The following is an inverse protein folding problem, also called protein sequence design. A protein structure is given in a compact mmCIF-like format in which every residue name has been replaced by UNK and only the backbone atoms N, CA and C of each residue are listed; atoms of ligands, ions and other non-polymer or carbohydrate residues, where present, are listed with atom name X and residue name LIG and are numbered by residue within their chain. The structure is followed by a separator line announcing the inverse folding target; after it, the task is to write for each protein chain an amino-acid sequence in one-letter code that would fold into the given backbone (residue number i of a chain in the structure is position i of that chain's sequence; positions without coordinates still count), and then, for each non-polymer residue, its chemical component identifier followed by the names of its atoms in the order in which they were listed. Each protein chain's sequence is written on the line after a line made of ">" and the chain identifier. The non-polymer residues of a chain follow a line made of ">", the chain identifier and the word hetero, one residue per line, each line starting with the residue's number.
data_IF_973765488871
#
_entry.id   IF_973765488871
#
_cell.length_a   1.000
_cell.length_b   1.000
_cell.length_c   1.000
_cell.angle_alpha   90.00
_cell.angle_beta   90.00
_cell.angle_gamma   90.00
#
_symmetry.space_group_name_H-M   'P 1'
#
loop_
_entity.id
_entity.type
_entity.pdbx_description
1 polymer ?
#
# COMPACT_ATOMS: atom_id res chain seq x y z
N UNK A 1 -9.12 -2.49 18.77
CA UNK A 1 -9.49 -1.07 18.18
C UNK A 1 -7.84 -0.43 17.97
N UNK A 2 -7.19 -0.87 16.47
CA UNK A 2 -6.00 -0.58 15.93
C UNK A 2 -6.43 -0.02 14.63
N UNK A 3 -7.09 1.35 14.00
CA UNK A 3 -7.23 1.50 13.03
C UNK A 3 -5.92 2.62 12.44
N UNK A 4 -5.26 1.97 12.45
CA UNK A 4 -3.48 3.12 12.02
C UNK A 4 -3.02 2.60 10.61
N UNK A 5 -4.07 2.69 9.64
CA UNK A 5 -3.77 1.94 7.80
C UNK A 5 -3.37 3.44 7.53
N UNK A 6 -2.28 3.48 6.67
CA UNK A 6 -1.65 4.49 5.68
C UNK A 6 -2.38 4.35 4.74
N UNK A 7 -2.90 6.09 4.34
CA UNK A 7 -3.69 6.46 3.49
C UNK A 7 -3.44 7.34 2.88
N UNK A 8 -2.97 6.99 1.49
CA UNK A 8 -2.72 7.55 1.01
C UNK A 8 -2.41 6.91 -1.27
N UNK A 9 -3.57 6.30 -1.33
CA UNK A 9 -3.37 5.92 -2.45
C UNK A 9 -3.89 7.39 -3.89
N UNK A 10 -3.41 8.57 -3.68
CA UNK A 10 -4.87 9.16 -4.40
C UNK A 10 -3.91 9.99 -5.46
N UNK A 11 -2.64 10.03 -5.86
CA UNK A 11 -1.79 10.18 -6.79
C UNK A 11 -1.65 9.41 -8.20
N UNK A 12 -2.14 8.09 -7.95
CA UNK A 12 -1.99 7.30 -9.23
C UNK A 12 -2.63 7.45 -10.07
N UNK A 13 -4.63 7.81 -9.77
CA UNK A 13 -5.03 7.66 -11.19
C UNK A 13 -5.24 9.40 -11.73
N UNK A 14 -4.93 10.50 -11.36
CA UNK A 14 -5.06 11.87 -11.83
C UNK A 14 -4.05 11.74 -13.21
N UNK A 15 -2.97 10.74 -13.51
CA UNK A 15 -2.26 11.38 -14.43
C UNK A 15 -2.34 9.92 -15.68
N UNK A 16 -3.22 9.11 -16.06
CA UNK A 16 -3.22 8.02 -16.53
C UNK A 16 -4.74 7.79 -17.08
N UNK A 17 -5.14 9.08 -17.00
CA UNK A 17 -6.66 9.16 -17.77
C UNK A 17 -6.53 10.50 -18.49
N UNK A 18 -5.76 10.29 -20.03
CA UNK A 18 -6.06 11.53 -20.97
C UNK A 18 -5.66 10.35 -22.29
N UNK A 19 -7.04 10.10 -22.65
CA UNK A 19 -6.83 9.24 -23.97
C UNK A 19 -8.85 9.03 -24.34
N UNK A 20 -9.48 9.86 -25.22
CA UNK A 20 -10.87 8.74 -25.39
C UNK A 20 -11.62 9.63 -24.52
N UNK A 21 -12.48 10.86 -25.08
CA UNK A 21 -13.94 11.10 -25.33
C UNK A 21 -15.20 9.78 -25.17
N UNK A 22 -15.94 9.84 -24.54
CA UNK A 22 -17.61 9.78 -24.98
C UNK A 22 -18.41 9.56 -23.93
N UNK A 23 -19.22 10.97 -23.71
CA UNK A 23 -20.79 10.40 -23.19
C UNK A 23 -21.40 9.29 -23.09
N UNK A 24 -21.75 8.83 -21.54
CA UNK A 24 -23.04 8.47 -21.82
C UNK A 24 -23.13 8.37 -20.07
N UNK A 25 -24.35 9.17 -19.81
CA UNK A 25 -25.18 8.78 -18.59
C UNK A 25 -25.98 7.11 -18.44
N UNK A 26 -26.10 6.22 -18.15
CA UNK A 26 -27.29 5.27 -17.67
C UNK A 26 -27.38 4.29 -16.88
N UNK A 27 -28.55 4.79 -15.96
CA UNK A 27 -29.15 3.81 -14.62
C UNK A 27 -29.42 2.41 -15.02
N UNK A 28 -29.61 1.48 -14.30
CA UNK A 28 -30.50 0.29 -14.11
C UNK A 28 -30.39 -1.31 -14.18
N UNK A 29 -30.06 -1.94 -13.71
CA UNK A 29 -30.64 -3.71 -13.52
C UNK A 29 -29.67 -5.07 -13.38
N UNK A 30 -29.80 -5.34 -12.36
CA UNK A 30 -29.52 -6.90 -12.04
C UNK A 30 -30.88 -7.46 -12.94
N UNK A 31 -30.34 -8.57 -13.45
CA UNK A 31 -30.78 -9.78 -12.30
C UNK A 31 -30.25 -11.14 -12.87
N UNK A 32 -30.37 -11.94 -11.83
CA UNK A 32 -30.03 -13.68 -11.76
C UNK A 32 -30.68 -14.25 -12.75
N UNK A 33 -29.64 -15.77 -12.76
CA UNK A 33 -30.37 -16.78 -13.34
C UNK A 33 -28.87 -17.90 -13.60
N UNK A 34 -28.92 -19.22 -12.87
CA UNK A 34 -29.62 -20.12 -12.46
C UNK A 34 -29.87 -21.39 -13.11
N UNK A 35 -29.46 -22.68 -13.25
CA UNK A 35 -29.77 -24.23 -13.67
C UNK A 35 -29.00 -24.38 -15.36
N UNK A 36 -28.84 -25.39 -15.75
CA UNK A 36 -29.00 -26.82 -15.11
C UNK A 36 -27.92 -28.01 -15.14
N UNK A 37 -27.94 -28.86 -14.59
CA UNK A 37 -27.36 -30.12 -14.21
C UNK A 37 -28.23 -31.25 -15.53
N UNK A 38 -26.88 -32.02 -16.04
CA UNK A 38 -27.18 -33.45 -16.62
C UNK A 38 -25.98 -34.29 -16.59
N UNK A 39 -26.28 -35.64 -15.87
CA UNK A 39 -25.64 -36.51 -16.43
C UNK A 39 -26.00 -37.72 -17.47
N UNK A 40 -25.81 -39.23 -17.25
CA UNK A 40 -25.18 -39.61 -16.87
C UNK A 40 -24.28 -40.68 -17.84
N UNK A 41 -23.41 -41.10 -17.49
CA UNK A 41 -22.65 -43.28 -17.65
C UNK A 41 -21.68 -43.31 -18.72
N UNK A 42 -20.76 -43.85 -18.41
CA UNK A 42 -19.79 -44.76 -19.44
C UNK A 42 -18.74 -45.58 -18.64
N UNK A 43 -18.46 -46.33 -17.91
CA UNK A 43 -17.24 -47.15 -17.53
C UNK A 43 -17.41 -48.11 -18.30
N UNK A 44 -16.05 -48.81 -18.66
CA UNK A 44 -14.84 -49.05 -18.48
C UNK A 44 -13.49 -48.94 -19.03
N UNK A 45 -12.53 -48.46 -18.95
CA UNK A 45 -11.39 -49.78 -18.18
C UNK A 45 -10.21 -49.27 -17.89
N UNK A 46 -9.40 -49.99 -16.83
CA UNK A 46 -8.05 -50.13 -16.10
C UNK A 46 -6.98 -49.49 -17.56
N UNK A 47 -6.23 -48.46 -17.04
CA UNK A 47 -5.00 -48.36 -17.71
C UNK A 47 -4.11 -47.98 -16.43
N UNK A 48 -3.61 -48.77 -16.00
CA UNK A 48 -2.32 -47.66 -14.79
C UNK A 48 -1.17 -46.69 -15.71
N UNK A 49 -1.73 -45.77 -14.91
CA UNK A 49 -0.67 -44.13 -15.44
C UNK A 49 -0.30 -43.86 -13.39
N UNK A 50 0.22 -44.66 -12.80
CA UNK A 50 1.30 -43.91 -12.45
C UNK A 50 1.80 -42.34 -12.39
N UNK A 51 0.92 -42.17 -11.21
CA UNK A 51 1.55 -41.00 -10.24
C UNK A 51 3.11 -40.36 -10.98
N UNK A 52 2.51 -39.31 -11.72
CA UNK A 52 3.91 -38.23 -12.49
C UNK A 52 3.82 -36.82 -11.27
N UNK A 53 3.48 -36.95 -10.02
CA UNK A 53 4.17 -36.15 -9.30
C UNK A 53 5.46 -35.63 -9.70
N UNK A 54 5.11 -35.08 -10.99
CA UNK A 54 6.81 -34.13 -11.19
C UNK A 54 6.99 -32.90 -10.12
N UNK A 55 7.98 -32.75 -9.29
CA UNK A 55 8.04 -32.18 -8.26
C UNK A 55 7.78 -30.73 -8.89
N UNK A 56 6.91 -29.72 -7.96
CA UNK A 56 7.23 -28.79 -7.67
C UNK A 56 8.65 -28.31 -6.91
N UNK A 57 9.15 -28.41 -7.01
CA UNK A 57 10.81 -27.72 -6.29
C UNK A 57 9.87 -26.98 -5.26
N UNK A 58 9.76 -27.51 -3.99
CA UNK A 58 9.93 -27.02 -2.71
C UNK A 58 10.93 -26.44 -2.39
N UNK A 59 10.89 -24.91 -2.98
CA UNK A 59 12.10 -24.12 -2.33
C UNK A 59 11.35 -23.64 -0.96
N UNK A 60 11.97 -23.91 0.85
CA UNK A 60 11.64 -23.46 1.24
C UNK A 60 11.38 -22.54 1.55
N UNK A 61 10.15 -21.67 1.70
CA UNK A 61 10.27 -20.41 1.47
C UNK A 61 11.09 -19.83 3.14
N UNK A 62 11.69 -18.87 2.63
CA UNK A 62 13.30 -18.88 3.88
C UNK A 62 12.48 -18.02 4.84
N UNK A 63 11.75 -17.22 4.96
CA UNK A 63 11.14 -16.45 5.64
C UNK A 63 9.88 -16.44 6.13
N UNK A 64 9.41 -16.84 7.35
CA UNK A 64 8.37 -16.25 7.63
C UNK A 64 7.06 -15.65 6.94
N UNK A 65 5.70 -16.44 6.57
CA UNK A 65 4.70 -15.75 6.05
C UNK A 65 4.64 -14.34 6.52
N UNK A 66 4.43 -14.09 7.47
CA UNK A 66 4.05 -12.87 8.54
C UNK A 66 5.09 -11.90 8.26
N UNK A 67 5.90 -12.43 8.10
CA UNK A 67 7.28 -11.47 7.76
C UNK A 67 7.05 -10.95 6.41
N UNK A 68 6.78 -11.66 5.20
CA UNK A 68 6.47 -11.24 4.22
C UNK A 68 5.50 -10.38 4.08
N UNK A 69 4.37 -10.72 4.21
CA UNK A 69 3.07 -9.74 4.69
C UNK A 69 3.26 -8.21 5.24
N UNK A 70 3.88 -8.47 6.09
CA UNK A 70 4.94 -6.81 6.84
C UNK A 70 5.30 -6.03 5.80
N UNK A 71 6.35 -6.94 5.05
CA UNK A 71 7.21 -6.00 3.64
C UNK A 71 6.22 -5.75 2.89
N UNK A 72 4.95 -6.61 2.52
CA UNK A 72 4.15 -6.14 1.36
C UNK A 72 3.40 -5.32 1.80
N UNK A 73 3.17 -4.78 2.97
CA UNK A 73 2.65 -3.62 3.73
C UNK A 73 3.54 -2.63 3.51
N UNK A 74 4.65 -2.63 3.69
CA UNK A 74 5.72 -1.43 3.92
C UNK A 74 5.83 -1.08 2.30
N UNK A 75 6.67 -2.10 1.51
CA UNK A 75 6.25 -1.60 0.01
C UNK A 75 5.25 -0.73 -0.57
N UNK A 76 3.87 -1.32 0.11
CA UNK A 76 2.98 -0.83 -0.53
C UNK A 76 2.78 0.38 0.08
N UNK A 77 3.09 1.01 1.38
CA UNK A 77 3.35 2.29 1.69
C UNK A 77 4.27 3.00 1.33
N UNK A 78 5.37 2.17 0.66
CA UNK A 78 6.69 3.25 0.60
C UNK A 78 6.68 4.00 -1.37
N UNK A 79 5.74 2.81 -1.84
CA UNK A 79 4.97 3.41 -2.99
C UNK A 79 4.20 4.59 -3.06
N UNK A 80 2.97 4.44 -2.28
CA UNK A 80 2.15 5.94 -1.69
C UNK A 80 3.13 7.09 -1.44
N UNK A 81 3.70 6.78 -0.32
CA UNK A 81 4.56 7.97 -0.09
C UNK A 81 5.50 8.48 -0.65
N UNK A 82 6.39 8.14 -1.94
CA UNK A 82 7.30 7.89 -2.74
C UNK A 82 6.52 9.28 -3.85
N UNK A 83 5.53 8.91 -3.69
CA UNK A 83 4.86 9.86 -4.45
C UNK A 83 3.40 11.11 -4.00
N UNK A 84 4.00 11.12 -2.86
CA UNK A 84 2.77 12.12 -2.50
C UNK A 84 3.22 13.53 -2.53
N UNK A 85 4.32 14.03 -3.15
CA UNK A 85 4.59 15.40 -3.92
C UNK A 85 4.31 15.88 -4.92
N UNK A 86 3.58 14.85 -5.89
CA UNK A 86 3.00 14.97 -7.16
C UNK A 86 1.80 15.22 -6.87
N UNK A 87 0.48 15.64 -5.26
CA UNK A 87 -0.49 16.11 -5.25
C UNK A 87 -0.13 17.69 -5.33
N UNK A 88 0.84 18.41 -5.73
CA UNK A 88 1.37 19.76 -5.80
C UNK A 88 0.79 19.98 -7.29
N UNK A 89 0.87 19.42 -7.96
CA UNK A 89 0.51 19.30 -9.65
C UNK A 89 -0.86 20.13 -9.66
N UNK A 90 -1.70 19.85 -8.80
CA UNK A 90 -3.12 19.69 -8.81
C UNK A 90 -3.58 20.88 -8.01
N UNK A 91 -2.91 20.68 -6.43
CA UNK A 91 -3.00 21.75 -5.36
C UNK A 91 -2.08 22.37 -4.99
N UNK A 92 -2.50 23.66 -4.98
CA UNK A 92 -1.17 24.92 -4.16
C UNK A 92 -1.72 24.63 -2.57
N UNK A 93 0.15 24.80 -2.40
CA UNK A 93 0.47 24.96 -1.06
C UNK A 93 0.68 26.01 -0.42
N UNK A 94 1.78 25.95 0.54
CA UNK A 94 2.74 26.73 1.48
C UNK A 94 3.73 26.37 1.23
N UNK A 95 5.42 27.22 0.83
CA UNK A 95 6.91 26.35 0.59
C UNK A 95 6.77 25.71 1.90
N UNK A 96 6.57 26.26 3.23
CA UNK A 96 6.95 25.59 4.54
C UNK A 96 6.47 23.78 4.38
N UNK A 97 5.18 23.37 3.70
CA UNK A 97 4.07 22.28 3.44
C UNK A 97 5.07 21.41 2.54
N UNK A 98 5.35 22.13 1.23
CA UNK A 98 5.85 21.44 0.24
C UNK A 98 7.34 21.03 0.19
N UNK A 99 7.93 21.97 0.97
CA UNK A 99 9.82 20.73 1.67
C UNK A 99 9.00 19.99 2.59
N UNK A 100 8.14 20.06 3.36
CA UNK A 100 8.25 18.59 3.93
C UNK A 100 7.69 17.32 3.35
N UNK A 101 6.67 17.97 2.29
CA UNK A 101 6.16 16.97 1.72
C UNK A 101 6.75 16.39 0.64
N UNK A 102 7.78 17.04 0.31
CA UNK A 102 8.92 16.44 -0.61
C UNK A 102 9.82 15.79 0.06
N UNK A 103 10.45 16.36 1.51
CA UNK A 103 11.27 15.71 2.38
C UNK A 103 10.84 14.07 2.56
N UNK A 104 9.40 13.73 2.66
CA UNK A 104 8.56 12.50 2.57
C UNK A 104 8.52 11.73 1.50
N UNK A 105 8.46 11.95 0.65
CA UNK A 105 8.45 11.35 -0.27
C UNK A 105 10.05 11.22 -0.64
N UNK A 106 11.23 11.65 -0.78
CA UNK A 106 12.62 11.59 -0.95
C UNK A 106 12.65 10.23 0.10
N UNK A 107 12.33 10.48 1.75
CA UNK A 107 12.64 9.34 2.39
C UNK A 107 11.99 8.11 2.00
N UNK A 108 10.74 8.11 1.52
CA UNK A 108 10.85 7.08 1.24
C UNK A 108 10.85 6.75 -0.23
N UNK A 109 11.46 7.20 -1.14
CA UNK A 109 12.25 6.87 -2.61
C UNK A 109 13.84 5.98 -1.78
N UNK A 110 14.29 6.89 -0.85
CA UNK A 110 15.11 6.00 -0.51
C UNK A 110 15.10 4.78 0.45
N UNK A 111 13.95 4.60 0.95
CA UNK A 111 13.30 3.18 1.39
C UNK A 111 13.33 2.11 0.44
N UNK A 112 12.35 2.85 -0.39
CA UNK A 112 11.72 1.64 -1.75
C UNK A 112 13.35 1.49 -2.79
N UNK A 113 14.46 2.13 -2.81
CA UNK A 113 15.77 1.67 -3.45
C UNK A 113 16.25 0.46 -2.48
N UNK A 114 16.21 0.54 -0.74
CA UNK A 114 16.81 -0.41 0.03
C UNK A 114 15.81 -1.54 -0.01
N UNK A 115 14.70 -1.17 -0.40
CA UNK A 115 13.77 -2.73 -0.32
C UNK A 115 13.87 -2.91 -1.99
N UNK A 116 14.29 -2.70 -2.72
CA UNK A 116 14.55 -3.32 -4.19
C UNK A 116 15.81 -4.30 -3.83
N UNK A 117 17.17 -3.60 -3.29
CA UNK A 117 18.06 -4.68 -3.09
C UNK A 117 17.95 -6.05 -2.19
N UNK A 118 16.81 -5.77 -1.32
CA UNK A 118 16.35 -7.21 -0.65
C UNK A 118 16.26 -8.31 -1.29
N UNK A 119 15.35 -7.41 -2.72
CA UNK A 119 14.83 -8.87 -3.56
C UNK A 119 15.55 -9.58 -4.28
N UNK A 120 17.08 -8.67 -4.77
CA UNK A 120 17.64 -9.33 -5.23
C UNK A 120 18.51 -10.14 -4.49
N UNK A 121 18.60 -10.08 -2.80
CA UNK A 121 19.07 -11.16 -2.52
C UNK A 121 18.25 -12.30 -1.77
N UNK A 122 17.32 -12.55 -2.44
CA UNK A 122 16.51 -13.79 -2.81
C UNK A 122 15.11 -13.38 -1.43
N UNK A 123 14.68 -12.43 -1.08
CA UNK A 123 13.31 -11.88 -0.57
C UNK A 123 12.53 -12.15 -1.88
N UNK A 124 11.76 -12.90 -2.05
CA UNK A 124 11.16 -13.07 -3.56
C UNK A 124 9.69 -12.87 -2.62
N UNK A 125 8.44 -12.46 -3.51
CA UNK A 125 8.26 -11.48 -3.55
C UNK A 125 6.96 -11.36 -2.29
N UNK A 126 7.22 -9.76 -1.87
CA UNK A 126 6.23 -9.53 -1.02
C UNK A 126 4.68 -9.92 -1.56
N UNK A 127 4.29 -10.50 -1.42
CA UNK A 127 2.93 -11.41 -1.07
C UNK A 127 1.86 -10.27 -1.79
N UNK A 128 0.46 -10.91 -1.81
CA UNK A 128 -0.50 -10.47 -2.06
C UNK A 128 -0.37 -10.32 -0.15
N UNK A 129 -1.35 -9.18 0.13
CA UNK A 129 -1.60 -8.62 1.66
C UNK A 129 -2.98 -9.55 1.66
N UNK A 130 -2.98 -10.72 2.31
CA UNK A 130 -3.92 -12.11 2.36
C UNK A 130 -4.97 -11.41 3.75
N UNK A 131 -4.92 -10.21 3.31
CA UNK A 131 -6.50 -9.35 3.79
C UNK A 131 -7.67 -10.10 3.07
N UNK A 132 -8.53 -10.16 4.30
CA UNK A 132 -9.99 -10.17 3.89
C UNK A 132 -10.53 -9.18 3.22
N UNK A 133 -11.42 -9.78 1.99
CA UNK A 133 -11.49 -8.99 0.98
C UNK A 133 -12.66 -7.99 1.29
N UNK A 134 -13.36 -7.88 2.51
CA UNK A 134 -14.06 -7.10 2.80
C UNK A 134 -13.26 -5.71 3.75
N UNK A 135 -12.11 -6.38 4.19
CA UNK A 135 -11.16 -5.34 4.88
C UNK A 135 -10.02 -4.43 3.70
N UNK A 136 -9.92 -5.34 2.78
CA UNK A 136 -9.40 -4.24 1.53
C UNK A 136 -10.49 -3.31 1.51
N UNK A 137 -11.48 -3.91 0.43
CA UNK A 137 -12.56 -2.90 0.12
C UNK A 137 -12.83 -1.91 1.29
N UNK A 138 -12.71 -1.94 2.50
CA UNK A 138 -13.18 -0.70 3.49
C UNK A 138 -11.66 0.02 3.27
N UNK A 139 -10.67 -0.42 3.40
CA UNK A 139 -9.26 0.47 3.43
C UNK A 139 -9.27 1.31 2.31
N UNK A 140 -9.90 0.74 0.69
CA UNK A 140 -9.89 1.33 -0.24
C UNK A 140 -10.71 2.17 0.15
N UNK A 141 -11.92 2.10 0.68
CA UNK A 141 -12.75 3.57 0.91
C UNK A 141 -12.62 4.45 1.72
N UNK A 142 -12.06 4.10 2.73
CA UNK A 142 -10.99 5.11 3.69
C UNK A 142 -9.92 5.79 2.60
N UNK A 143 -9.50 5.55 2.35
CA UNK A 143 -8.48 6.44 1.32
C UNK A 143 -9.32 7.21 0.54
N UNK A 144 -10.05 6.33 -0.66
CA UNK A 144 -10.52 7.39 -1.55
C UNK A 144 -11.80 8.43 -0.95
N UNK A 145 -12.09 8.29 0.36
CA UNK A 145 -12.46 9.42 1.05
C UNK A 145 -11.47 10.77 1.70
N UNK A 146 -10.52 10.36 2.12
CA UNK A 146 -9.99 11.16 2.38
C UNK A 146 -9.15 11.70 1.12
N UNK A 147 -8.85 11.02 0.19
CA UNK A 147 -8.25 12.12 -1.14
C UNK A 147 -9.74 13.09 -1.44
N UNK A 148 -10.67 12.26 -1.20
CA UNK A 148 -11.89 13.38 -2.10
C UNK A 148 -11.72 14.73 -0.63
N UNK A 149 -11.03 14.43 0.27
CA UNK A 149 -11.61 15.61 1.72
C UNK A 149 -10.27 16.50 1.02
N UNK A 150 -8.75 15.59 1.04
CA UNK A 150 -7.85 16.78 0.76
C UNK A 150 -8.31 17.32 -0.96
N UNK A 151 -8.37 17.00 -1.67
CA UNK A 151 -7.97 17.61 -2.82
C UNK A 151 -9.32 18.32 -3.30
N UNK A 152 -10.74 17.81 -2.66
CA UNK A 152 -11.83 18.91 -2.96
C UNK A 152 -11.94 19.94 -1.99
N UNK A 153 -11.29 19.98 -1.00
CA UNK A 153 -10.97 20.84 -0.09
C UNK A 153 -10.73 22.51 -0.22
N UNK A 154 -11.31 23.27 0.42
CA UNK A 154 -10.40 24.93 0.11
C UNK A 154 -8.61 24.68 0.66
N UNK A 155 -7.81 25.71 0.56
CA UNK A 155 -6.48 25.39 0.88
C UNK A 155 -6.24 25.50 1.90
N UNK A 156 -6.55 25.97 3.09
CA UNK A 156 -6.64 25.85 4.85
C UNK A 156 -7.16 24.28 4.97
N UNK A 157 -8.07 23.92 4.32
CA UNK A 157 -8.49 22.43 4.39
C UNK A 157 -7.76 21.54 4.04
N UNK A 158 -7.10 21.65 2.55
CA UNK A 158 -6.11 21.02 1.94
C UNK A 158 -5.00 20.93 3.05
N UNK A 159 -4.19 21.68 3.22
CA UNK A 159 -2.78 21.82 4.06
C UNK A 159 -3.11 21.05 5.42
N UNK A 160 -4.01 21.18 6.12
CA UNK A 160 -4.23 20.88 7.32
C UNK A 160 -4.80 19.26 7.49
N UNK A 161 -5.58 18.56 5.99
CA UNK A 161 -5.72 17.32 6.08
C UNK A 161 -4.57 16.55 5.26
N UNK A 162 -4.10 17.19 4.47
CA UNK A 162 -2.83 16.36 4.34
C UNK A 162 -1.60 15.79 5.28
N UNK A 163 -1.42 16.86 5.95
CA UNK A 163 -0.51 16.98 7.22
C UNK A 163 -1.04 16.57 8.18
N UNK A 164 -2.18 16.04 8.63
CA UNK A 164 -3.09 14.98 9.51
C UNK A 164 -2.22 13.55 9.01
N UNK A 165 -3.21 13.23 7.83
CA UNK A 165 -2.77 12.45 7.02
C UNK A 165 -1.35 11.44 7.05
N UNK A 166 -0.42 12.70 6.47
CA UNK A 166 1.09 12.20 6.65
C UNK A 166 1.36 11.82 8.38
N UNK A 167 0.74 12.61 9.42
CA UNK A 167 1.09 12.32 10.81
C UNK A 167 0.82 11.22 10.84
N UNK A 168 -0.13 10.57 10.70
CA UNK A 168 -0.93 9.14 10.49
C UNK A 168 -0.23 8.26 9.93
N UNK A 169 -0.11 8.46 8.52
CA UNK A 169 0.96 7.52 7.50
C UNK A 169 2.63 7.62 8.08
N UNK A 170 3.02 8.53 8.80
CA UNK A 170 4.62 8.21 9.15
C UNK A 170 4.84 7.75 10.42
N UNK A 171 3.47 7.77 11.40
CA UNK A 171 3.51 7.03 12.53
C UNK A 171 3.33 5.56 12.39
N UNK A 172 2.33 5.29 11.33
CA UNK A 172 2.10 4.01 11.15
C UNK A 172 3.28 3.00 10.00
N UNK A 173 3.91 4.15 9.56
CA UNK A 173 5.21 3.33 8.91
C UNK A 173 6.48 3.11 9.96
N UNK A 174 6.51 4.12 10.83
CA UNK A 174 7.59 4.39 11.76
C UNK A 174 7.20 3.41 12.45
N UNK A 175 6.49 2.63 12.89
CA UNK A 175 6.06 0.84 13.91
C UNK A 175 6.24 0.28 13.10
N UNK A 176 5.64 0.38 11.64
CA UNK A 176 5.65 -1.31 10.92
C UNK A 176 7.24 -1.27 11.05
N UNK A 177 8.33 -0.17 10.46
CA UNK A 177 9.45 -0.58 10.38
C UNK A 177 10.10 -0.63 11.82
N UNK A 178 9.95 -0.99 12.60
CA UNK A 178 10.52 -1.23 14.13
C UNK A 178 9.61 -2.63 14.63
N UNK A 179 8.56 -2.91 14.15
CA UNK A 179 7.91 -4.21 14.05
C UNK A 179 8.97 -5.09 13.06
N UNK A 180 9.48 -4.60 12.10
CA UNK A 180 9.98 -5.77 11.20
C UNK A 180 11.15 -5.77 10.96
N UNK A 181 12.19 -4.85 11.90
CA UNK A 181 13.46 -4.65 12.22
C UNK A 181 13.63 -5.63 13.62
N UNK A 182 12.14 -5.82 14.03
CA UNK A 182 11.95 -7.02 15.55
C UNK A 182 12.39 -8.45 15.56
N UNK A 183 11.50 -8.46 13.96
CA UNK A 183 11.28 -9.69 13.47
C UNK A 183 11.95 -10.58 12.40
N UNK A 184 12.95 -9.72 11.98
CA UNK A 184 13.66 -9.84 10.93
C UNK A 184 15.16 -10.66 10.74
N UNK A 185 15.57 -11.69 11.21
CA UNK A 185 16.54 -12.47 11.41
C UNK A 185 18.21 -12.22 10.43
N UNK A 186 17.49 -11.05 9.59
CA UNK A 186 18.79 -10.87 8.85
C UNK A 186 19.36 -8.78 9.56
N UNK A 187 20.74 -9.28 10.58
CA UNK A 187 21.37 -8.11 11.22
C UNK A 187 21.28 -6.60 10.39
N UNK A 188 21.85 -7.10 8.72
CA UNK A 188 21.69 -5.75 8.10
C UNK A 188 20.25 -5.33 7.21
N UNK A 189 19.25 -6.10 7.16
CA UNK A 189 18.23 -5.26 7.09
C UNK A 189 17.91 -5.21 7.98
N UNK A 190 17.73 -5.41 9.76
CA UNK A 190 16.81 -5.06 10.64
C UNK A 190 17.57 -3.83 10.89
N UNK A 191 18.98 -3.35 10.62
CA UNK A 191 19.65 -2.28 11.10
C UNK A 191 19.13 -1.20 9.71
N UNK A 192 18.98 -1.73 8.50
CA UNK A 192 18.66 -0.37 7.76
C UNK A 192 16.77 -0.28 8.35
N UNK A 193 16.16 -1.07 8.20
CA UNK A 193 14.63 -0.79 8.74
C UNK A 193 14.76 0.67 9.72
N UNK A 194 15.30 -0.22 10.95
CA UNK A 194 15.64 0.78 12.19
C UNK A 194 16.12 2.55 11.48
N UNK A 195 17.03 2.48 10.83
CA UNK A 195 17.50 3.37 10.59
C UNK A 195 16.16 4.48 9.48
N UNK A 196 15.72 3.83 9.01
CA UNK A 196 14.58 4.48 8.61
C UNK A 196 13.32 4.84 9.19
N UNK A 197 13.15 4.06 10.05
CA UNK A 197 12.15 4.17 11.37
C UNK A 197 12.40 5.17 11.63
N UNK A 198 14.02 5.71 12.29
CA UNK A 198 13.95 7.18 12.83
C UNK A 198 14.19 8.45 12.08
N UNK A 199 14.04 8.32 10.64
CA UNK A 199 14.06 9.37 9.38
C UNK A 199 12.38 9.71 9.78
N UNK A 200 11.51 8.99 9.36
CA UNK A 200 10.14 8.48 9.29
C UNK A 200 9.64 9.19 10.65
N UNK A 201 10.06 9.03 12.01
CA UNK A 201 10.03 9.64 13.38
C UNK A 201 10.47 10.91 13.02
N UNK A 202 11.29 11.51 12.81
CA UNK A 202 11.75 12.86 12.95
C UNK A 202 10.88 13.62 11.81
N UNK A 203 10.55 13.10 10.37
CA UNK A 203 9.77 13.44 9.49
C UNK A 203 8.67 13.49 10.15
N UNK A 204 7.67 13.04 10.92
CA UNK A 204 6.87 12.98 11.53
C UNK A 204 6.25 14.17 12.23
N UNK A 205 7.54 14.55 13.03
CA UNK A 205 7.79 15.69 14.02
C UNK A 205 7.75 16.92 13.37
N UNK A 206 8.05 17.02 12.15
CA UNK A 206 8.37 17.87 11.62
C UNK A 206 7.19 18.04 10.97
N UNK A 207 6.16 17.30 10.21
CA UNK A 207 4.94 17.70 10.17
C UNK A 207 3.83 17.85 11.24
N UNK A 208 3.82 17.55 12.75
CA UNK A 208 3.51 18.09 13.67
C UNK A 208 3.26 19.21 14.00
N UNK A 209 4.78 19.67 14.13
CA UNK A 209 4.69 21.09 14.75
C UNK A 209 4.29 21.99 12.95
N UNK A 210 3.73 21.54 11.89
CA UNK A 210 3.12 22.45 11.21
C UNK A 210 1.68 22.26 11.24
N UNK A 211 0.87 21.30 11.53
CA UNK A 211 -0.54 20.99 12.55
C UNK A 211 -0.72 22.77 13.08
N UNK A 212 -1.41 23.25 12.52
CA UNK A 212 -1.86 24.84 12.94
C UNK A 212 -2.43 24.39 14.59
N UNK A 213 -2.34 24.96 15.77
CA UNK A 213 -2.77 24.96 16.86
C UNK A 213 -3.65 24.79 16.61
N UNK A 214 -4.94 24.05 16.94
CA UNK A 214 -6.72 23.29 16.93
C UNK A 214 -7.32 24.77 18.39
N UNK A 215 -7.81 25.38 17.87
CA UNK A 215 -8.48 26.42 18.84
C UNK A 215 -9.48 25.48 19.77
#
# INVERSE_FOLDING_TARGET
>A
MIHSLPLICAARRAGQRSGATALALSLLILPVGLRAETAPGSKPSVSTQQEKTRGARFFPEKEPRDLREGYALLSSLVDDESNVDKVFFIKSGSPALKETIKAIAEAAKALQTDLASFRDGGLHPYGATDLPPLEGETRKAIADHKQKQILGGSRPVFEKELLLSQYEGLSYGTCLLQTLAEHDDSPSRSRLLRHHALVWADLRMRVFNQIPNLP
#
